data_IF_940622461618
#
_entry.id   IF_940622461618
#
_cell.length_a   1.000
_cell.length_b   1.000
_cell.length_c   1.000
_cell.angle_alpha   90.00
_cell.angle_beta   90.00
_cell.angle_gamma   90.00
#
_symmetry.space_group_name_H-M   'P 1'
#
loop_
_entity.id
_entity.type
_entity.pdbx_description
1 polymer ?
#
# COMPACT_ATOMS: atom_id res chain seq x y z
N UNK A 1 29.70 12.08 13.05
CA UNK A 1 28.18 12.43 12.84
C UNK A 1 27.56 11.82 12.00
N UNK A 2 26.59 11.51 12.73
CA UNK A 2 25.40 10.58 11.97
C UNK A 2 24.98 11.99 10.81
N UNK A 3 24.84 11.03 9.33
CA UNK A 3 23.82 12.07 8.41
C UNK A 3 22.51 12.21 8.46
N UNK A 4 21.75 13.24 7.92
CA UNK A 4 20.50 13.24 7.96
C UNK A 4 19.86 11.59 6.94
N UNK A 5 20.22 11.24 5.92
CA UNK A 5 20.08 9.92 5.35
C UNK A 5 19.92 8.84 6.63
N UNK A 6 20.91 8.75 7.73
CA UNK A 6 21.17 7.68 8.13
C UNK A 6 20.16 7.43 9.48
N UNK A 7 19.93 8.69 9.48
CA UNK A 7 19.18 9.19 10.84
C UNK A 7 17.65 8.70 10.55
N UNK A 8 16.85 9.20 9.58
CA UNK A 8 16.05 9.38 9.06
C UNK A 8 15.73 7.52 8.60
N UNK A 9 16.74 6.66 8.05
CA UNK A 9 16.70 5.64 7.66
C UNK A 9 16.64 4.67 8.78
N UNK A 10 17.17 4.72 10.34
CA UNK A 10 17.44 4.61 11.41
C UNK A 10 15.93 4.50 12.22
N UNK A 11 15.18 5.84 12.11
CA UNK A 11 14.33 6.36 12.79
C UNK A 11 12.83 5.42 12.31
N UNK A 12 12.92 4.98 11.01
CA UNK A 12 12.17 4.59 9.85
C UNK A 12 12.04 2.81 10.46
N UNK A 13 13.26 2.47 10.57
CA UNK A 13 13.52 1.00 11.08
C UNK A 13 13.50 0.58 12.21
N UNK A 14 13.25 2.17 13.72
CA UNK A 14 12.97 1.56 14.47
C UNK A 14 11.46 1.45 15.20
N UNK A 15 10.70 2.87 14.38
CA UNK A 15 9.44 2.61 14.23
C UNK A 15 8.93 1.35 13.59
N UNK A 16 9.49 0.69 12.88
CA UNK A 16 8.66 -0.75 12.13
C UNK A 16 9.42 -1.94 13.21
N UNK A 17 10.55 -1.62 14.03
CA UNK A 17 11.21 -2.82 14.87
C UNK A 17 10.29 -2.86 16.35
N UNK A 18 9.70 -1.50 17.22
CA UNK A 18 8.73 -0.93 17.77
C UNK A 18 7.63 -1.33 18.09
N UNK A 19 6.93 -0.74 17.09
CA UNK A 19 5.26 -0.66 16.87
C UNK A 19 4.56 -2.00 17.03
N UNK A 20 3.88 -2.31 17.63
CA UNK A 20 3.24 -3.65 17.26
C UNK A 20 1.79 -3.63 17.54
N UNK A 21 1.26 -2.40 17.19
CA UNK A 21 -0.56 -2.01 17.15
C UNK A 21 -1.23 -2.59 18.44
N UNK A 22 -0.06 -2.76 19.92
CA UNK A 22 -0.83 -3.56 21.05
C UNK A 22 -0.71 -4.98 20.93
N UNK A 23 0.05 -5.53 19.48
CA UNK A 23 -0.09 -6.96 19.13
C UNK A 23 1.23 -7.44 20.03
N UNK A 24 1.35 -8.63 19.79
CA UNK A 24 2.57 -9.31 20.74
C UNK A 24 3.77 -9.29 19.51
N UNK A 25 3.51 -9.61 18.08
CA UNK A 25 4.75 -8.96 16.71
C UNK A 25 4.70 -7.49 16.36
N UNK A 26 5.47 -6.91 16.10
CA UNK A 26 6.10 -5.79 15.36
C UNK A 26 5.83 -5.40 14.01
N UNK A 27 5.39 -4.58 13.45
CA UNK A 27 5.46 -4.23 11.78
C UNK A 27 6.63 -4.75 11.26
N UNK A 28 8.05 -5.54 11.67
CA UNK A 28 9.08 -5.56 11.11
C UNK A 28 9.08 -7.26 11.24
N UNK A 29 8.21 -7.38 12.21
CA UNK A 29 8.12 -9.53 11.77
C UNK A 29 7.01 -9.47 11.17
N UNK A 30 6.24 -8.17 10.83
CA UNK A 30 5.59 -8.65 9.47
C UNK A 30 6.07 -8.36 8.30
N UNK A 31 7.03 -7.17 8.03
CA UNK A 31 7.76 -7.11 7.09
C UNK A 31 8.23 -8.50 6.54
N UNK A 32 8.97 -9.10 7.34
CA UNK A 32 9.87 -10.27 7.40
C UNK A 32 8.78 -11.40 7.00
N UNK A 33 7.64 -11.57 7.47
CA UNK A 33 6.25 -12.36 7.16
C UNK A 33 6.13 -12.16 5.83
N UNK A 34 6.01 -10.93 4.94
CA UNK A 34 5.06 -10.39 4.26
C UNK A 34 6.23 -10.62 2.84
N UNK A 35 7.76 -10.06 3.07
CA UNK A 35 8.65 -9.87 2.30
C UNK A 35 9.42 -11.81 1.96
N UNK A 36 9.35 -12.29 2.66
CA UNK A 36 10.14 -13.84 2.59
C UNK A 36 8.89 -14.76 2.54
N UNK A 37 7.42 -14.21 2.44
CA UNK A 37 6.34 -15.27 1.95
C UNK A 37 5.95 -16.19 3.00
N UNK A 38 6.13 -15.91 4.30
CA UNK A 38 6.38 -16.92 5.20
C UNK A 38 5.07 -17.65 5.53
N UNK A 39 3.81 -16.94 5.15
CA UNK A 39 2.40 -17.76 5.12
C UNK A 39 2.45 -18.78 4.38
N UNK A 40 3.19 -19.10 3.07
CA UNK A 40 3.58 -20.30 2.26
C UNK A 40 4.01 -21.57 3.42
N UNK A 41 4.41 -20.68 4.49
CA UNK A 41 5.34 -21.96 5.19
C UNK A 41 6.48 -22.65 4.37
N UNK A 42 6.23 -24.45 4.22
CA UNK A 42 7.01 -24.74 3.81
C UNK A 42 7.02 -25.23 2.63
N UNK A 43 6.04 -24.68 1.59
CA UNK A 43 6.00 -24.66 0.36
C UNK A 43 6.94 -23.54 -0.40
N UNK A 44 8.10 -22.42 0.17
CA UNK A 44 8.74 -21.48 -0.46
C UNK A 44 10.06 -22.11 -1.23
N UNK A 45 9.95 -21.74 -2.13
CA UNK A 45 10.89 -21.85 -3.42
C UNK A 45 12.16 -20.96 -2.22
N UNK A 46 13.62 -21.38 -3.26
CA UNK A 46 14.54 -20.65 -2.29
C UNK A 46 14.51 -18.87 -3.21
N UNK A 47 13.57 -18.83 -4.38
CA UNK A 47 13.51 -17.35 -4.87
C UNK A 47 13.15 -16.68 -3.78
N UNK A 48 11.80 -17.34 -3.39
CA UNK A 48 10.80 -16.70 -2.36
C UNK A 48 11.37 -16.04 -1.07
N UNK A 49 12.38 -16.73 -1.04
CA UNK A 49 13.29 -16.52 0.64
C UNK A 49 14.90 -15.45 0.20
N UNK A 50 14.03 -14.54 -0.54
CA UNK A 50 15.22 -13.65 -1.29
C UNK A 50 14.59 -12.36 -1.91
N UNK A 51 15.14 -11.08 -1.51
CA UNK A 51 14.84 -9.93 -2.06
C UNK A 51 16.11 -9.49 -2.74
N UNK A 52 15.65 -8.87 -3.97
CA UNK A 52 16.91 -8.09 -4.62
C UNK A 52 16.55 -6.80 -4.72
N UNK A 53 17.67 -6.25 -3.89
CA UNK A 53 17.49 -4.61 -3.54
C UNK A 53 18.43 -3.98 -4.34
N UNK A 54 17.26 -2.89 -5.22
CA UNK A 54 18.11 -2.46 -6.59
C UNK A 54 19.13 -1.55 -6.14
N UNK A 55 19.23 -0.83 -4.98
CA UNK A 55 20.47 -0.09 -4.50
C UNK A 55 21.04 -0.41 -3.24
N UNK A 56 21.87 -0.54 -2.97
CA UNK A 56 22.48 -0.57 -1.47
C UNK A 56 22.43 0.57 -0.77
N UNK A 57 21.87 0.73 0.17
CA UNK A 57 21.68 2.40 0.37
C UNK A 57 23.30 2.54 1.86
N UNK A 58 24.20 1.72 1.85
CA UNK A 58 25.32 1.93 2.03
C UNK A 58 26.65 2.44 1.32
N UNK A 59 26.52 2.42 0.01
CA UNK A 59 27.25 2.26 -1.23
C UNK A 59 27.22 3.50 -1.72
N UNK A 60 27.75 4.36 -2.39
CA UNK A 60 27.78 5.66 -3.21
C UNK A 60 27.31 5.07 -4.68
N UNK A 61 27.93 3.47 -5.42
CA UNK A 61 27.96 3.56 -6.47
C UNK A 61 26.25 2.77 -7.05
N UNK A 62 25.67 2.32 -5.65
CA UNK A 62 24.09 1.52 -5.64
C UNK A 62 23.80 0.24 -6.07
N UNK A 63 25.00 -0.39 -5.75
CA UNK A 63 25.10 -1.76 -6.69
C UNK A 63 24.22 -2.75 -5.86
N UNK A 64 23.30 -3.34 -6.64
CA UNK A 64 22.70 -4.77 -6.14
C UNK A 64 22.78 -5.41 -5.42
N UNK A 65 22.03 -5.53 -4.25
CA UNK A 65 22.44 -6.51 -3.26
C UNK A 65 21.14 -7.71 -3.38
N UNK A 66 21.26 -8.77 -3.25
CA UNK A 66 20.45 -9.61 -2.42
C UNK A 66 20.53 -10.07 -1.36
N UNK A 67 19.27 -9.80 -0.61
CA UNK A 67 18.92 -10.24 0.94
C UNK A 67 18.51 -11.30 1.23
N UNK A 68 19.08 -12.62 1.93
CA UNK A 68 18.71 -13.67 1.81
C UNK A 68 17.78 -14.10 3.03
N UNK A 69 16.67 -14.59 3.53
CA UNK A 69 16.03 -14.83 4.97
C UNK A 69 17.06 -15.24 5.96
N UNK A 70 17.85 -16.18 5.27
CA UNK A 70 18.31 -16.79 6.33
C UNK A 70 20.08 -16.26 6.99
N UNK A 71 20.36 -15.08 6.26
CA UNK A 71 21.51 -14.30 6.20
C UNK A 71 21.10 -13.01 7.15
N UNK A 72 19.37 -13.36 7.55
CA UNK A 72 19.33 -12.15 8.40
C UNK A 72 19.37 -12.49 9.80
N UNK A 73 19.77 -11.36 10.63
CA UNK A 73 20.05 -11.80 12.10
C UNK A 73 18.85 -11.62 12.87
N UNK A 74 18.85 -11.96 14.17
CA UNK A 74 17.38 -11.64 15.04
C UNK A 74 16.72 -10.12 15.07
N UNK A 75 17.89 -9.17 14.98
CA UNK A 75 17.33 -7.62 14.81
C UNK A 75 16.96 -7.89 13.69
N UNK A 76 16.41 -8.28 12.59
CA UNK A 76 16.05 -7.98 11.06
C UNK A 76 16.81 -6.98 10.23
N UNK A 77 18.40 -7.49 10.31
CA UNK A 77 19.34 -6.34 9.53
C UNK A 77 19.98 -7.82 8.83
N UNK A 78 20.90 -7.22 7.79
CA UNK A 78 21.85 -7.53 7.41
C UNK A 78 23.19 -7.03 7.28
N UNK A 79 24.35 -8.06 7.37
CA UNK A 79 26.04 -7.59 6.90
C UNK A 79 26.00 -6.95 5.50
N UNK A 80 26.44 -5.79 4.77
CA UNK A 80 26.49 -5.11 3.84
C UNK A 80 27.95 -5.60 3.69
N UNK A 81 28.40 -6.83 2.10
CA UNK A 81 29.28 -7.50 2.09
C UNK A 81 30.49 -6.73 1.40
N UNK A 82 30.40 -4.97 1.22
CA UNK A 82 31.22 -4.04 0.31
C UNK A 82 32.05 -3.34 1.65
N UNK A 83 31.10 -3.43 2.52
CA UNK A 83 31.70 -2.35 3.31
C UNK A 83 31.52 -2.74 5.02
N UNK A 84 31.01 -4.15 5.62
CA UNK A 84 30.51 -4.39 6.44
C UNK A 84 29.85 -3.45 7.39
N UNK A 85 28.73 -2.79 6.82
CA UNK A 85 27.91 -1.85 7.60
C UNK A 85 26.84 -2.64 7.71
N UNK A 86 25.80 -2.51 8.56
CA UNK A 86 24.09 -2.62 8.54
C UNK A 86 23.11 -2.57 7.70
N UNK A 87 22.33 -3.03 6.53
CA UNK A 87 21.35 -2.98 5.96
C UNK A 87 20.27 -3.47 6.89
N UNK A 88 19.15 -2.39 6.99
CA UNK A 88 18.17 -3.06 7.64
C UNK A 88 16.90 -3.28 6.84
N UNK A 89 16.22 -4.79 6.97
CA UNK A 89 14.91 -4.66 6.69
C UNK A 89 13.92 -3.99 5.82
N UNK A 90 14.27 -2.60 6.59
CA UNK A 90 13.58 -1.30 6.04
C UNK A 90 14.08 -1.01 4.79
N UNK A 91 15.46 -0.83 4.16
CA UNK A 91 16.08 -0.47 3.37
C UNK A 91 15.27 -0.77 1.69
N UNK A 92 14.56 -1.92 2.14
CA UNK A 92 13.82 -2.69 1.01
C UNK A 92 12.64 -1.45 0.24
N UNK A 93 12.10 -0.59 0.85
CA UNK A 93 11.75 0.52 0.82
C UNK A 93 12.13 1.42 -0.41
N UNK A 94 13.46 1.90 -0.07
CA UNK A 94 14.61 2.44 -1.12
C UNK A 94 14.65 3.58 -0.29
N UNK A 95 14.18 4.24 0.22
CA UNK A 95 13.82 5.44 0.85
C UNK A 95 15.08 6.79 0.68
N UNK A 96 16.10 5.42 0.95
CA UNK A 96 17.49 6.24 1.02
C UNK A 96 17.77 6.94 -0.24
N UNK A 97 16.89 6.82 -1.91
CA UNK A 97 17.45 7.17 -3.15
C UNK A 97 16.50 8.53 -3.01
N UNK A 98 15.90 8.94 -2.16
CA UNK A 98 15.35 10.04 -2.29
C UNK A 98 15.67 11.03 -1.47
N UNK A 99 15.74 10.77 -0.27
CA UNK A 99 16.97 11.30 0.78
C UNK A 99 17.91 11.71 0.45
N UNK A 100 18.47 12.91 0.66
CA UNK A 100 18.91 14.03 -0.07
C UNK A 100 19.53 15.11 1.52
N UNK A 101 20.45 15.33 1.22
CA UNK A 101 21.15 15.95 2.39
C UNK A 101 21.08 17.67 2.49
N UNK A 102 20.89 17.93 1.41
CA UNK A 102 20.90 19.34 1.19
C UNK A 102 18.85 19.78 0.77
N UNK A 103 18.45 19.06 0.30
CA UNK A 103 16.82 19.53 0.26
C UNK A 103 15.77 18.46 0.78
N UNK A 104 16.44 17.48 1.96
CA UNK A 104 15.68 16.72 3.19
C UNK A 104 15.03 15.67 2.72
N UNK A 105 14.24 15.57 3.39
CA UNK A 105 13.40 14.09 3.57
C UNK A 105 11.82 14.19 3.37
N UNK A 106 11.65 15.46 2.71
CA UNK A 106 10.02 15.41 2.17
C UNK A 106 9.27 14.84 0.98
N UNK A 107 10.54 14.27 0.37
CA UNK A 107 10.02 13.53 -0.81
C UNK A 107 9.35 11.84 -0.66
N UNK A 108 9.93 11.40 0.93
CA UNK A 108 9.68 9.74 0.84
C UNK A 108 8.48 9.66 1.68
N UNK A 109 7.80 10.93 2.28
CA UNK A 109 6.37 10.83 3.11
C UNK A 109 5.70 10.23 2.89
N UNK A 110 5.56 10.51 0.88
CA UNK A 110 4.04 9.76 0.67
C UNK A 110 4.29 8.19 0.13
N UNK A 111 5.64 8.08 0.35
CA UNK A 111 6.18 6.46 -0.12
C UNK A 111 5.93 6.03 1.25
N UNK A 112 6.46 6.49 2.20
CA UNK A 112 6.54 5.95 3.62
C UNK A 112 4.81 5.68 3.63
N UNK A 113 4.12 6.68 3.79
CA UNK A 113 2.71 6.58 4.16
C UNK A 113 1.82 5.39 3.38
N UNK A 114 1.94 5.38 2.54
CA UNK A 114 1.52 4.30 1.20
C UNK A 114 1.83 3.07 1.58
N UNK A 115 3.18 2.84 2.39
CA UNK A 115 3.68 1.44 3.06
C UNK A 115 3.03 1.34 3.98
N UNK A 116 3.10 1.91 4.74
CA UNK A 116 2.71 2.15 6.23
C UNK A 116 1.40 1.43 6.52
N UNK A 117 0.10 1.79 5.56
CA UNK A 117 -0.94 1.89 6.14
C UNK A 117 -1.25 0.75 5.02
N UNK A 118 -0.56 -0.39 3.95
CA UNK A 118 -0.59 -1.74 3.58
C UNK A 118 0.05 -2.42 4.75
N UNK A 119 1.65 -2.25 5.29
CA UNK A 119 1.80 -3.23 6.63
C UNK A 119 0.55 -3.24 7.85
N UNK A 120 -0.01 -2.13 8.31
CA UNK A 120 -0.97 -2.49 9.22
C UNK A 120 -2.04 -2.94 8.83
N UNK A 121 -2.63 -3.33 7.17
CA UNK A 121 -3.52 -4.11 6.91
C UNK A 121 -2.87 -5.34 6.99
N UNK A 122 -1.59 -5.55 6.41
CA UNK A 122 -1.31 -6.88 6.07
C UNK A 122 -0.90 -7.07 7.79
N UNK A 123 -0.41 -6.91 8.38
CA UNK A 123 -0.46 -6.81 9.97
C UNK A 123 -1.65 -7.63 9.95
N UNK A 124 -2.66 -6.82 10.08
CA UNK A 124 -4.01 -7.23 10.71
C UNK A 124 -4.88 -8.57 9.83
N UNK A 125 -4.45 -9.03 8.79
CA UNK A 125 -4.74 -9.66 8.07
C UNK A 125 -3.49 -11.20 8.55
N UNK A 126 -2.58 -11.36 8.52
CA UNK A 126 -1.31 -11.82 9.31
C UNK A 126 -2.23 -12.34 10.85
N UNK A 127 -2.58 -11.18 11.98
CA UNK A 127 -3.14 -11.56 13.24
C UNK A 127 -4.86 -12.38 13.11
N UNK A 128 -5.68 -12.32 12.26
CA UNK A 128 -6.54 -12.74 11.66
C UNK A 128 -6.37 -14.30 11.34
N UNK A 129 -5.42 -14.62 10.29
CA UNK A 129 -4.81 -16.00 9.95
C UNK A 129 -4.67 -16.74 11.01
N UNK A 130 -3.60 -16.02 11.91
CA UNK A 130 -3.49 -17.19 13.21
C UNK A 130 -4.29 -17.07 14.42
N UNK A 131 -4.99 -16.28 14.67
CA UNK A 131 -6.06 -16.28 15.98
C UNK A 131 -7.31 -17.09 15.31
N UNK A 132 -7.58 -16.39 13.77
CA UNK A 132 -9.57 -17.20 13.64
C UNK A 132 -9.39 -17.07 11.99
N UNK A 133 -8.87 -17.75 11.27
CA UNK A 133 -8.71 -17.66 10.08
C UNK A 133 -10.16 -17.53 9.39
N UNK A 134 -10.86 -18.29 10.03
CA UNK A 134 -12.77 -18.40 9.43
C UNK A 134 -13.32 -16.99 9.40
N UNK A 135 -12.66 -15.85 10.27
CA UNK A 135 -13.31 -14.47 10.15
C UNK A 135 -12.82 -13.90 9.19
N UNK A 136 -11.56 -13.89 8.13
CA UNK A 136 -11.15 -13.19 7.03
C UNK A 136 -11.79 -12.70 6.23
N UNK A 137 -12.83 -13.84 5.66
CA UNK A 137 -13.69 -13.69 4.86
C UNK A 137 -15.20 -12.97 5.49
N UNK A 138 -14.77 -12.32 6.77
CA UNK A 138 -16.37 -12.08 7.53
C UNK A 138 -15.61 -10.04 7.00
N UNK A 139 -14.45 -10.17 7.02
CA UNK A 139 -13.58 -8.48 6.93
C UNK A 139 -13.67 -8.09 5.77
N UNK A 140 -14.06 -6.40 5.49
CA UNK A 140 -13.98 -6.33 4.08
C UNK A 140 -12.60 -5.11 4.48
N UNK A 141 -11.51 -5.28 4.08
CA UNK A 141 -10.68 -4.29 3.81
C UNK A 141 -10.49 -3.14 3.27
N UNK A 142 -10.53 -2.15 3.35
CA UNK A 142 -10.79 -0.98 2.74
C UNK A 142 -9.49 -0.10 2.78
N UNK A 143 -8.55 0.21 1.93
CA UNK A 143 -7.70 1.31 1.67
C UNK A 143 -8.52 2.86 1.50
N UNK A 144 -7.99 3.69 1.86
CA UNK A 144 -7.87 5.05 1.11
C UNK A 144 -7.25 5.05 0.10
N UNK A 145 -7.58 5.53 -1.37
CA UNK A 145 -6.66 5.47 -2.51
C UNK A 145 -6.71 3.70 -3.08
N UNK A 146 -6.01 3.47 -4.06
CA UNK A 146 -5.48 2.45 -4.69
C UNK A 146 -4.96 1.41 -4.15
N UNK A 147 -5.09 0.25 -4.71
CA UNK A 147 -4.50 -1.01 -3.95
C UNK A 147 -3.54 -1.22 -4.86
N UNK A 148 -1.93 -0.42 -5.02
CA UNK A 148 -1.02 -0.07 -5.30
C UNK A 148 0.12 0.36 -4.32
N UNK A 149 1.69 0.19 -4.69
CA UNK A 149 2.54 0.81 -4.28
C UNK A 149 3.26 1.58 -5.60
N UNK A 150 3.56 2.69 -4.95
CA UNK A 150 4.07 3.83 -6.22
C UNK A 150 5.81 4.25 -5.73
N UNK A 151 6.38 4.97 -6.70
CA UNK A 151 7.63 5.03 -6.89
C UNK A 151 8.68 3.90 -6.26
N UNK A 152 9.65 4.39 -5.19
CA UNK A 152 10.16 3.85 -4.85
C UNK A 152 9.95 2.60 -4.32
N UNK A 153 8.99 2.49 -3.80
CA UNK A 153 8.00 0.91 -2.95
C UNK A 153 7.11 0.19 -4.18
N UNK A 154 7.64 0.46 -5.26
CA UNK A 154 6.71 0.05 -5.91
C UNK A 154 7.06 -1.51 -6.08
N UNK A 155 7.79 -1.84 -6.38
CA UNK A 155 8.72 -3.69 -6.32
C UNK A 155 7.46 -4.11 -4.93
N UNK A 156 7.23 -3.75 -3.98
CA UNK A 156 6.18 -4.19 -3.27
C UNK A 156 4.54 -4.91 -3.64
N UNK A 157 4.35 -4.44 -4.52
CA UNK A 157 3.43 -4.99 -5.69
C UNK A 157 3.45 -6.75 -5.65
N UNK A 158 4.96 -6.94 -6.24
CA UNK A 158 4.71 -8.21 -6.29
C UNK A 158 4.61 -9.64 -5.14
N UNK A 159 5.16 -9.06 -4.35
CA UNK A 159 4.96 -9.99 -2.66
C UNK A 159 3.82 -9.94 -2.44
N UNK A 160 2.78 -8.29 -2.77
CA UNK A 160 1.12 -8.21 -2.52
C UNK A 160 0.25 -8.96 -3.53
N UNK A 161 0.72 -8.98 -4.58
CA UNK A 161 0.18 -9.59 -5.47
C UNK A 161 -0.16 -11.31 -5.15
N UNK A 162 1.88 -11.76 -4.99
CA UNK A 162 1.50 -13.21 -4.35
C UNK A 162 0.80 -13.19 -3.00
N UNK A 163 0.44 -12.63 -2.05
CA UNK A 163 -0.16 -12.88 -0.82
C UNK A 163 -1.79 -12.46 -1.07
N UNK A 164 -2.17 -12.03 -1.99
CA UNK A 164 -4.00 -12.17 -2.30
C UNK A 164 -4.34 -13.26 -3.47
N UNK A 165 -3.62 -13.90 -3.92
CA UNK A 165 -3.40 -14.87 -4.21
C UNK A 165 -3.28 -15.61 -3.63
N UNK A 166 -2.24 -16.13 -2.76
CA UNK A 166 -2.47 -17.24 -1.57
C UNK A 166 -3.77 -16.91 -0.80
N UNK A 167 -4.06 -15.95 0.14
CA UNK A 167 -5.04 -15.62 0.50
C UNK A 167 -6.65 -16.10 -0.57
N UNK A 168 -7.03 -15.59 -1.80
CA UNK A 168 -8.11 -16.07 -2.19
C UNK A 168 -7.93 -17.87 -2.26
N UNK A 169 -6.76 -18.43 -2.62
CA UNK A 169 -6.91 -19.51 -2.67
C UNK A 169 -7.13 -20.63 -0.68
N UNK A 170 -6.75 -19.60 -0.22
CA UNK A 170 -6.87 -20.48 0.87
C UNK A 170 -8.03 -19.95 2.14
N UNK A 171 -7.82 -18.88 2.24
CA UNK A 171 -9.12 -18.20 3.15
C UNK A 171 -9.88 -17.91 2.50
N UNK A 172 -9.90 -16.72 1.44
CA UNK A 172 -10.80 -15.76 0.62
C UNK A 172 -10.25 -14.14 1.00
N UNK A 173 -10.63 -13.33 0.37
CA UNK A 173 -10.43 -12.10 1.16
C UNK A 173 -11.68 -11.21 0.14
N UNK A 174 -11.61 -9.65 0.97
CA UNK A 174 -12.85 -8.98 0.83
C UNK A 174 -11.59 -7.84 0.54
N UNK A 175 -10.73 -7.14 0.22
CA UNK A 175 -10.42 -6.06 0.14
C UNK A 175 -10.64 -5.64 -1.37
N UNK A 176 -11.05 -3.71 -1.22
CA UNK A 176 -10.78 -2.98 -2.06
C UNK A 176 -9.79 -1.85 -1.67
N UNK A 177 -9.46 -0.72 -2.12
CA UNK A 177 -8.75 0.38 -2.78
C UNK A 177 -9.89 1.87 -3.15
N UNK A 178 -9.95 3.01 -2.34
CA UNK A 178 -10.96 3.41 -2.81
C UNK A 178 -10.80 4.96 -3.19
N UNK A 179 -10.14 5.66 -4.30
CA UNK A 179 -10.19 6.65 -5.03
C UNK A 179 -10.99 7.93 -4.87
N UNK A 180 -10.37 8.97 -3.96
CA UNK A 180 -11.21 10.09 -3.64
C UNK A 180 -10.89 11.39 -4.19
N UNK A 181 -9.74 11.47 -5.00
CA UNK A 181 -9.31 12.58 -6.30
C UNK A 181 -8.19 11.87 -6.98
N UNK A 182 -8.35 12.62 -8.22
CA UNK A 182 -7.27 12.10 -9.46
C UNK A 182 -7.87 11.99 -10.87
N UNK A 183 -7.14 11.54 -11.73
CA UNK A 183 -7.93 11.33 -13.28
C UNK A 183 -9.08 10.65 -13.00
N UNK A 184 -8.86 9.30 -12.52
CA UNK A 184 -10.13 8.12 -12.55
C UNK A 184 -11.53 8.72 -12.17
N UNK A 185 -11.16 9.62 -10.57
CA UNK A 185 -11.95 10.10 -10.29
C UNK A 185 -12.76 11.49 -10.93
N UNK A 186 -12.04 12.36 -11.10
CA UNK A 186 -12.74 13.26 -12.17
C UNK A 186 -13.73 12.69 -13.75
N UNK A 187 -12.90 11.73 -14.16
CA UNK A 187 -13.76 10.94 -15.07
C UNK A 187 -14.90 10.35 -14.95
N UNK A 188 -14.82 9.41 -13.58
CA UNK A 188 -15.99 8.96 -13.14
C UNK A 188 -17.30 10.24 -12.75
N UNK A 189 -17.25 11.26 -12.21
CA UNK A 189 -18.27 12.38 -12.17
C UNK A 189 -18.41 12.59 -13.99
N UNK A 190 -17.34 12.71 -14.41
CA UNK A 190 -17.67 13.59 -15.76
C UNK A 190 -18.97 12.15 -16.82
N UNK A 191 -18.69 11.18 -16.26
CA UNK A 191 -19.50 9.97 -17.32
C UNK A 191 -20.84 10.05 -16.01
N UNK A 192 -20.87 10.51 -15.17
CA UNK A 192 -22.27 9.97 -14.11
C UNK A 192 -23.46 10.44 -14.90
N UNK A 193 -23.68 10.91 -15.63
CA UNK A 193 -25.57 10.91 -16.40
C UNK A 193 -24.93 9.89 -17.53
N UNK A 194 -24.01 9.43 -17.64
CA UNK A 194 -24.32 8.28 -18.79
C UNK A 194 -23.89 6.70 -18.27
N UNK A 195 -23.71 6.22 -16.67
CA UNK A 195 -24.06 5.21 -16.03
C UNK A 195 -25.31 5.26 -15.59
N UNK A 196 -25.60 4.10 -15.80
CA UNK A 196 -27.32 3.82 -14.92
C UNK A 196 -26.47 3.65 -13.14
N UNK A 197 -27.74 3.91 -12.30
CA UNK A 197 -27.68 3.39 -11.30
C UNK A 197 -27.05 1.73 -11.12
N UNK A 198 -26.17 1.61 -9.65
CA UNK A 198 -26.12 0.38 -9.81
C UNK A 198 -25.37 -0.60 -10.90
N UNK A 199 -24.98 0.13 -11.11
CA UNK A 199 -23.81 -0.40 -12.25
C UNK A 199 -22.50 0.48 -12.02
N UNK A 200 -21.35 -0.98 -12.74
CA UNK A 200 -20.39 -0.86 -12.68
C UNK A 200 -19.52 -0.88 -13.81
N UNK A 201 -18.94 -0.36 -14.32
CA UNK A 201 -17.42 -0.13 -15.72
C UNK A 201 -16.37 -0.69 -14.95
N UNK A 202 -16.32 -2.13 -15.87
CA UNK A 202 -14.98 -2.16 -15.35
C UNK A 202 -13.95 -1.65 -17.02
N UNK A 203 -12.59 -0.78 -16.20
CA UNK A 203 -11.82 -0.58 -16.96
C UNK A 203 -10.91 -1.55 -17.75
N UNK A 204 -11.28 -1.20 -18.82
CA UNK A 204 -10.28 -1.95 -19.75
C UNK A 204 -8.83 -0.88 -19.76
N UNK A 205 -7.84 -1.13 -20.53
CA UNK A 205 -6.40 -0.34 -21.10
C UNK A 205 -6.92 0.58 -22.30
N UNK A 206 -7.65 0.19 -23.12
CA UNK A 206 -8.27 0.61 -24.01
C UNK A 206 -9.39 2.31 -23.54
N UNK A 207 -10.05 1.55 -22.41
CA UNK A 207 -10.70 3.05 -22.16
C UNK A 207 -9.44 3.96 -20.98
N UNK A 208 -8.99 3.37 -20.67
CA UNK A 208 -8.08 4.23 -19.49
C UNK A 208 -7.48 5.11 -20.37
N UNK A 209 -6.35 4.31 -21.63
CA UNK A 209 -6.16 5.52 -22.12
C UNK A 209 -6.33 6.11 -23.38
N UNK A 210 -7.64 5.88 -23.56
CA UNK A 210 -8.70 6.74 -24.56
C UNK A 210 -9.36 8.07 -23.77
N UNK A 211 -9.98 7.61 -22.26
CA UNK A 211 -10.58 8.58 -21.79
C UNK A 211 -10.23 9.20 -20.75
N UNK A 212 -9.34 8.63 -20.28
CA UNK A 212 -8.52 9.12 -18.91
C UNK A 212 -7.39 9.68 -18.83
N UNK A 213 -6.44 8.40 -19.13
CA UNK A 213 -5.01 9.14 -18.82
C UNK A 213 -4.46 8.95 -20.38
N UNK A 214 -4.67 9.85 -21.24
CA UNK A 214 -4.49 9.74 -23.06
C UNK A 214 -3.11 9.39 -23.03
N UNK A 215 -2.81 8.36 -23.60
CA UNK A 215 -0.93 8.04 -24.11
C UNK A 215 -1.22 6.21 -24.59
N UNK A 216 0.08 5.88 -25.26
CA UNK A 216 -0.18 4.67 -25.93
C UNK A 216 0.64 4.01 -24.80
N UNK A 217 -0.54 3.27 -24.16
CA UNK A 217 0.15 2.56 -23.36
C UNK A 217 0.98 1.37 -23.48
N UNK A 218 2.03 0.58 -22.88
CA UNK A 218 2.11 -0.88 -23.02
C UNK A 218 1.72 -1.46 -23.71
N UNK A 219 2.11 -2.20 -25.03
CA UNK A 219 1.46 -3.03 -25.62
C UNK A 219 1.44 -4.27 -25.03
N UNK A 220 2.55 -4.41 -24.51
CA UNK A 220 2.58 -5.94 -23.89
C UNK A 220 2.54 -6.00 -22.40
N UNK A 221 2.19 -4.89 -21.65
CA UNK A 221 1.85 -4.90 -19.73
C UNK A 221 0.43 -4.14 -19.72
N UNK A 222 -0.35 -5.00 -18.98
CA UNK A 222 -0.86 -4.09 -18.26
C UNK A 222 -1.11 -2.91 -17.97
N UNK A 223 -1.98 -1.96 -17.91
CA UNK A 223 -1.91 -0.51 -17.31
C UNK A 223 -1.39 -0.88 -15.74
N UNK A 224 -0.53 -0.13 -15.14
CA UNK A 224 0.37 -0.29 -14.00
C UNK A 224 0.47 -1.49 -13.50
N UNK A 225 0.82 -2.30 -14.04
CA UNK A 225 1.26 -3.76 -13.87
C UNK A 225 2.49 -4.10 -12.81
N UNK A 226 3.49 -2.78 -12.85
CA UNK A 226 4.67 -2.86 -12.23
C UNK A 226 4.56 -1.76 -10.54
N UNK A 227 3.07 -1.42 -10.21
CA UNK A 227 2.58 -1.06 -9.38
C UNK A 227 1.89 -1.25 -8.41
N UNK A 228 0.57 -2.00 -9.30
CA UNK A 228 -0.82 -2.04 -8.79
C UNK A 228 -0.98 -3.50 -8.84
N UNK A 229 -1.92 -4.03 -8.39
CA UNK A 229 -1.97 -5.25 -7.81
C UNK A 229 -3.78 -5.55 -8.03
N UNK A 230 -4.64 -4.97 -8.63
CA UNK A 230 -6.07 -4.69 -8.59
C UNK A 230 -6.59 -3.86 -9.52
N UNK A 231 -7.50 -3.82 -10.22
CA UNK A 231 -7.98 -3.95 -11.31
C UNK A 231 -9.03 -2.53 -11.05
N UNK A 232 -9.65 -1.46 -11.49
CA UNK A 232 -9.76 -0.14 -11.36
C UNK A 232 -11.49 -0.26 -12.49
N UNK A 233 -12.51 0.02 -11.38
CA UNK A 233 -14.06 -0.38 -11.43
C UNK A 233 -14.39 1.38 -11.22
N UNK A 234 -15.45 1.41 -12.08
CA UNK A 234 -16.19 2.78 -11.85
C UNK A 234 -17.63 1.91 -11.54
N UNK A 235 -18.15 2.36 -10.18
CA UNK A 235 -19.34 2.16 -9.78
C UNK A 235 -20.04 3.29 -9.47
N UNK A 236 -21.49 3.08 -10.00
CA UNK A 236 -22.71 4.14 -9.56
C UNK A 236 -23.13 3.14 -9.02
N UNK A 237 -23.93 3.75 -7.29
CA UNK A 237 -24.48 3.42 -6.43
C UNK A 237 -25.95 3.39 -7.41
N UNK A 238 -27.24 2.85 -6.14
CA UNK A 238 -28.76 3.54 -6.60
C UNK A 238 -28.68 4.72 -5.93
N UNK A 239 -28.03 5.28 -5.63
CA UNK A 239 -28.60 6.71 -5.03
C UNK A 239 -27.16 7.61 -6.21
N UNK A 240 -26.97 7.32 -6.79
CA UNK A 240 -26.55 7.84 -8.02
C UNK A 240 -24.92 8.24 -8.01
N UNK A 241 -24.43 8.79 -6.51
CA UNK A 241 -22.68 8.70 -6.42
C UNK A 241 -21.59 7.60 -7.29
N UNK A 242 -20.81 8.11 -7.21
CA UNK A 242 -19.49 7.43 -8.55
C UNK A 242 -18.71 7.14 -6.94
N UNK A 243 -17.72 5.89 -7.36
CA UNK A 243 -16.80 5.56 -6.43
C UNK A 243 -16.33 4.69 -7.62
N UNK A 244 -14.64 5.26 -7.83
CA UNK A 244 -13.53 4.37 -8.16
C UNK A 244 -13.63 3.39 -7.68
N UNK A 245 -13.30 2.01 -7.77
CA UNK A 245 -12.84 0.84 -6.65
C UNK A 245 -11.34 0.20 -7.64
N UNK A 246 -10.92 0.00 -6.55
CA UNK A 246 -9.48 -0.85 -7.53
C UNK A 246 -9.72 -2.26 -6.02
N UNK A 247 -10.16 -3.30 -7.21
CA UNK A 247 -10.42 -4.26 -6.51
C UNK A 247 -8.91 -5.34 -6.80
N UNK A 248 -8.52 -5.83 -5.92
CA UNK A 248 -7.45 -6.82 -6.21
C UNK A 248 -7.55 -8.21 -6.84
N UNK A 249 -6.65 -8.50 -7.83
CA UNK A 249 -6.64 -9.57 -8.48
C UNK A 249 -5.47 -10.68 -8.83
N UNK A 250 -5.76 -11.56 -9.34
CA UNK A 250 -4.64 -12.43 -9.52
C UNK A 250 -3.80 -12.51 -10.21
N UNK A 251 -4.23 -11.85 -11.76
CA UNK A 251 -3.37 -11.28 -12.62
C UNK A 251 -3.75 -10.08 -13.21
N UNK A 252 -3.59 -8.61 -13.39
CA UNK A 252 -3.81 -7.63 -14.41
C UNK A 252 -3.74 -7.99 -15.57
N UNK A 253 -4.89 -7.89 -16.38
CA UNK A 253 -5.27 -7.93 -17.48
C UNK A 253 -5.56 -6.45 -18.36
N UNK A 254 -5.34 -7.07 -19.70
CA UNK A 254 -5.66 -5.58 -20.62
C UNK A 254 -6.84 -5.09 -20.85
N UNK A 255 -7.59 -6.59 -20.68
CA UNK A 255 -8.80 -6.42 -20.97
C UNK A 255 -9.62 -7.19 -20.17
N UNK A 256 -9.83 -6.84 -18.58
CA UNK A 256 -10.94 -7.74 -17.64
C UNK A 256 -12.02 -7.69 -17.92
N UNK A 257 -12.90 -8.73 -17.33
CA UNK A 257 -14.08 -9.12 -17.24
C UNK A 257 -14.13 -9.45 -16.01
N UNK A 258 -15.57 -9.58 -15.20
CA UNK A 258 -16.20 -9.62 -14.14
C UNK A 258 -15.46 -10.80 -13.67
N UNK A 259 -15.23 -11.84 -14.54
CA UNK A 259 -14.87 -12.82 -13.94
C UNK A 259 -13.69 -13.16 -13.43
N UNK A 260 -12.86 -11.46 -13.77
CA UNK A 260 -11.40 -11.88 -13.08
C UNK A 260 -11.22 -10.55 -11.71
N UNK A 261 -12.40 -10.40 -11.54
CA UNK A 261 -12.34 -9.58 -10.45
C UNK A 261 -13.02 -10.45 -9.12
N UNK A 262 -12.32 -10.93 -7.96
CA UNK A 262 -13.07 -12.04 -7.29
C UNK A 262 -13.75 -11.04 -5.83
N UNK A 263 -14.96 -11.28 -5.91
CA UNK A 263 -15.80 -11.58 -5.35
C UNK A 263 -16.42 -9.48 -5.23
N UNK A 264 -16.71 -9.33 -6.90
CA UNK A 264 -16.84 -7.70 -7.03
C UNK A 264 -17.98 -7.41 -6.62
N UNK A 265 -19.14 -7.95 -7.03
CA UNK A 265 -20.49 -7.77 -6.48
C UNK A 265 -20.47 -7.60 -5.00
N UNK A 266 -19.91 -9.07 -3.84
CA UNK A 266 -19.83 -8.60 -2.57
C UNK A 266 -19.19 -6.87 -2.25
N UNK A 267 -17.91 -6.64 -2.77
CA UNK A 267 -17.15 -4.96 -2.64
C UNK A 267 -18.12 -4.42 -3.03
N UNK A 268 -19.09 -4.22 -4.24
CA UNK A 268 -19.79 -3.18 -4.30
C UNK A 268 -20.94 -3.02 -3.25
N UNK A 269 -21.57 -4.20 -3.46
CA UNK A 269 -22.40 -4.20 -2.09
C UNK A 269 -22.18 -3.60 -0.98
N UNK A 270 -21.04 -3.85 -0.32
CA UNK A 270 -20.60 -2.99 0.80
C UNK A 270 -19.69 -1.79 0.80
N UNK A 271 -19.57 -1.38 -0.04
CA UNK A 271 -19.33 -0.54 -0.59
C UNK A 271 -20.42 0.87 -0.85
N UNK A 272 -21.38 0.45 -1.17
CA UNK A 272 -23.09 0.97 -1.48
C UNK A 272 -23.49 1.09 0.17
N UNK A 273 -23.25 -0.11 0.91
CA UNK A 273 -23.70 0.09 2.66
C UNK A 273 -23.23 1.27 3.36
N UNK A 274 -21.87 1.35 2.68
CA UNK A 274 -21.10 1.89 3.86
C UNK A 274 -20.32 3.50 3.56
N UNK A 275 -21.92 3.86 2.59
CA UNK A 275 -21.60 5.37 1.65
C UNK A 275 -22.08 6.55 3.06
N UNK A 276 -21.23 7.08 2.71
CA UNK A 276 -21.45 8.79 3.58
C UNK A 276 -21.93 9.67 2.80
N UNK A 277 -23.08 10.04 3.24
CA UNK A 277 -23.66 11.45 2.79
C UNK A 277 -23.60 12.85 3.30
N UNK A 278 -22.38 12.98 3.87
CA UNK A 278 -21.42 13.68 4.14
C UNK A 278 -20.41 14.43 3.27
N UNK A 279 -19.97 13.84 2.69
CA UNK A 279 -18.67 14.42 1.49
C UNK A 279 -18.63 13.30 0.30
N UNK A 280 -18.54 13.68 -0.81
CA UNK A 280 -18.74 13.13 -2.40
C UNK A 280 -17.53 11.98 -2.34
N UNK A 281 -18.05 10.61 -2.25
CA UNK A 281 -16.61 9.61 -2.74
C UNK A 281 -16.43 9.08 -1.63
N UNK A 282 -16.54 9.77 -0.59
CA UNK A 282 -16.06 8.84 0.84
C UNK A 282 -17.32 8.02 1.46
N UNK A 283 -16.48 6.81 1.88
CA UNK A 283 -17.10 5.94 2.63
C UNK A 283 -17.31 6.21 4.23
N UNK A 284 -18.17 6.24 4.97
CA UNK A 284 -18.40 6.99 6.58
C UNK A 284 -17.59 6.33 7.49
N UNK A 285 -16.82 5.50 7.58
CA UNK A 285 -15.92 4.92 8.62
C UNK A 285 -14.75 5.78 8.42
N UNK A 286 -14.33 6.14 6.58
CA UNK A 286 -12.92 6.75 6.34
C UNK A 286 -13.09 8.01 6.80
N UNK A 287 -14.47 8.79 6.49
CA UNK A 287 -14.86 10.05 6.66
C UNK A 287 -14.71 10.07 8.19
N UNK A 288 -15.17 9.50 8.80
CA UNK A 288 -15.06 9.72 10.64
C UNK A 288 -13.73 9.60 11.47
N UNK A 289 -12.86 8.53 10.70
CA UNK A 289 -11.60 8.59 11.07
C UNK A 289 -10.90 10.14 10.32
N UNK A 290 -10.94 10.29 9.14
CA UNK A 290 -10.28 11.96 8.91
C UNK A 290 -11.00 12.59 9.55
N UNK A 291 -12.21 12.63 10.23
CA UNK A 291 -12.53 13.82 11.28
C UNK A 291 -12.22 14.05 12.41
N UNK A 292 -11.64 12.64 13.03
CA UNK A 292 -11.05 12.40 14.22
C UNK A 292 -9.85 12.66 14.27
N UNK A 293 -9.02 12.27 13.42
CA UNK A 293 -7.63 12.81 13.03
C UNK A 293 -7.57 14.20 12.88
N UNK A 294 -8.50 15.06 12.13
CA UNK A 294 -8.58 16.32 12.09
C UNK A 294 -8.65 17.13 12.97
N UNK A 295 -9.76 16.47 13.82
CA UNK A 295 -9.49 17.01 15.62
C UNK A 295 -8.40 17.38 16.24
N UNK A 296 -8.22 15.89 16.21
CA UNK A 296 -6.95 15.23 17.65
C UNK A 296 -5.54 16.15 16.89
N UNK A 297 -5.42 16.63 15.33
CA UNK A 297 -4.45 17.69 14.93
C UNK A 297 -3.67 19.07 15.55
N UNK A 298 -5.24 19.31 15.91
CA UNK A 298 -5.31 20.82 15.68
C UNK A 298 -4.61 20.87 17.28
N UNK A 299 -4.95 20.44 18.08
CA UNK A 299 -4.39 20.00 19.95
C UNK A 299 -2.77 20.10 19.63
N UNK A 300 -2.26 19.12 19.13
CA UNK A 300 -1.25 18.48 18.86
C UNK A 300 0.00 19.85 18.04
N UNK A 301 -0.97 20.74 16.77
CA UNK A 301 0.25 21.88 16.31
C UNK A 301 0.12 22.63 16.85
N UNK A 302 -1.00 23.39 17.70
CA UNK A 302 -0.98 24.38 18.33
C UNK A 302 0.47 24.22 19.75
N UNK A 303 0.41 22.90 20.55
CA UNK A 303 1.28 22.41 21.01
C UNK A 303 2.63 22.91 20.98
N UNK A 304 3.04 22.42 19.71
CA UNK A 304 3.91 22.48 19.12
C UNK A 304 4.49 23.51 18.21
N UNK A 305 3.55 24.60 17.99
CA UNK A 305 3.93 25.53 17.63
C UNK A 305 4.26 26.23 18.66
N UNK A 306 3.61 26.34 20.39
CA UNK A 306 3.74 27.00 21.03
C UNK A 306 5.33 27.12 21.85
N UNK A 307 5.80 25.56 21.42
CA UNK A 307 6.88 25.17 21.95
C UNK A 307 8.09 25.65 20.75
N UNK A 308 7.91 25.97 19.71
CA UNK A 308 8.84 26.28 18.23
C UNK A 308 8.94 27.17 18.54
N UNK A 309 7.96 28.40 18.80
CA UNK A 309 7.66 29.50 19.28
C UNK A 309 8.37 30.35 20.69
N UNK A 310 8.97 29.21 21.51
CA UNK A 310 9.02 29.71 22.84
C UNK A 310 10.91 29.34 22.67
N UNK A 311 11.10 28.76 21.40
CA UNK A 311 12.71 28.15 20.99
C UNK A 311 13.13 29.47 20.60
N UNK A 312 12.76 29.77 19.50
CA UNK A 312 12.94 31.40 18.46
C UNK A 312 12.87 32.24 19.27
N UNK A 313 12.16 32.63 20.44
CA UNK A 313 12.40 33.79 21.34
C UNK A 313 13.40 33.87 22.77
N UNK A 314 14.85 33.02 22.31
CA UNK A 314 15.72 33.14 23.25
C UNK A 314 16.92 33.80 22.10
#
# INVERSE_FOLDING_TARGET
ASTLKESVLKAVFEFFSHNTLDENKSLIDTLAWFIFKRYKLNDRTEEEKRWNLATNPLTLEGNQIVLRERDMDRNYTFSCPETGGKIYLTDIFRLHEVIDEETGAAGILGYLLNTVEHLIMIHIIRQLINIQPEKLKQVFFIKDGSTGFFGQTALLHDPMQDLVNWLLDHHNILLAGLEKSGAFVDHAQAIQKNLEPGKALILTDDYIYRYILPGSGDPNRPYASTSNYGHKVIFKTKGGQMYVVSVPVRELKKNPTEADLPNLQVILNNVEALRCDMYDSALFPVALVNKLVSLSAHPSQRILQKFASQSVSR
#
